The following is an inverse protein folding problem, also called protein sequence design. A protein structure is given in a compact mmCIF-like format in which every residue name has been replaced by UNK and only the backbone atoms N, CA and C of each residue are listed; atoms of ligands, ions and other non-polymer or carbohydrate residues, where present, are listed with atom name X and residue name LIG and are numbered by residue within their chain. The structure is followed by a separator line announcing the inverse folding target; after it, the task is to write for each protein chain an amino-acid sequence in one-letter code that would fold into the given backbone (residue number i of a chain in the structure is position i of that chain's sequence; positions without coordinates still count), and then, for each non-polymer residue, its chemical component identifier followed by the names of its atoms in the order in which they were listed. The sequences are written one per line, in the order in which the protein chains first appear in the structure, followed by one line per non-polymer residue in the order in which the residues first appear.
data_IF_237064349594
#
_entry.id   IF_237064349594
#
_cell.length_a   1.000
_cell.length_b   1.000
_cell.length_c   1.000
_cell.angle_alpha   90.00
_cell.angle_beta   90.00
_cell.angle_gamma   90.00
#
_symmetry.space_group_name_H-M   'P 1'
#
loop_
_entity.id
_entity.type
_entity.pdbx_description
1 polymer ?
#
# COMPACT_ATOMS: atom_id res chain seq x y z
N UNK A 1 9.15 9.28 4.40
CA UNK A 1 8.46 8.88 3.58
C UNK A 1 6.82 8.12 4.11
N UNK A 2 5.46 8.33 4.22
CA UNK A 2 4.47 7.34 4.64
C UNK A 2 4.67 6.24 3.66
N UNK A 3 4.57 5.17 4.42
CA UNK A 3 4.85 4.15 3.44
C UNK A 3 3.44 3.11 2.47
N UNK A 4 2.49 4.58 2.59
CA UNK A 4 1.56 4.39 1.72
C UNK A 4 1.95 5.29 0.29
N UNK A 5 2.86 6.32 0.03
CA UNK A 5 3.27 6.63 -1.20
C UNK A 5 4.10 6.22 -1.87
N UNK A 6 3.43 5.09 -3.04
CA UNK A 6 3.88 3.95 -3.37
C UNK A 6 4.60 4.36 -4.70
N UNK A 7 3.71 5.40 -5.46
CA UNK A 7 4.48 5.55 -6.33
C UNK A 7 5.62 6.84 -6.63
N UNK A 8 5.53 7.46 -5.48
CA UNK A 8 6.58 8.10 -5.04
C UNK A 8 6.63 9.96 -5.26
N UNK A 9 5.25 10.15 -6.11
CA UNK A 9 4.76 11.15 -6.19
C UNK A 9 4.97 12.36 -5.02
N UNK A 10 4.82 12.07 -3.71
CA UNK A 10 5.57 12.88 -2.87
C UNK A 10 3.95 13.01 -1.61
N UNK A 11 2.97 12.58 -2.58
CA UNK A 11 1.27 12.32 -2.08
C UNK A 11 0.93 11.21 -1.61
N UNK A 12 -0.24 10.27 -0.71
CA UNK A 12 -0.99 9.50 -0.87
C UNK A 12 -2.44 10.00 -1.85
N UNK A 13 -2.22 9.17 -3.16
CA UNK A 13 -3.19 9.70 -3.80
C UNK A 13 -4.20 8.85 -4.72
N UNK A 14 -4.69 8.69 -5.38
CA UNK A 14 -5.22 7.57 -6.24
C UNK A 14 -4.85 7.16 -7.24
N UNK A 15 -3.25 7.23 -7.39
CA UNK A 15 -2.43 6.58 -8.39
C UNK A 15 -1.92 5.40 -7.21
N UNK A 16 -1.18 6.05 -6.19
CA UNK A 16 -1.34 4.44 -4.83
C UNK A 16 -2.02 4.03 -4.77
N UNK A 17 -3.25 4.60 -4.72
CA UNK A 17 -4.99 3.05 -4.38
C UNK A 17 -4.22 2.49 -5.21
N UNK A 18 -4.08 2.66 -6.98
CA UNK A 18 -4.29 1.73 -7.93
C UNK A 18 -3.46 0.76 -7.95
N UNK A 19 -2.03 1.20 -7.44
CA UNK A 19 -0.96 0.81 -7.22
C UNK A 19 -0.94 -0.56 -5.80
N UNK A 20 -1.57 -0.29 -4.71
CA UNK A 20 -2.35 -1.12 -3.82
C UNK A 20 -3.10 -2.30 -4.33
N UNK A 21 -4.34 -2.01 -5.08
CA UNK A 21 -5.11 -2.72 -5.72
C UNK A 21 -4.66 -3.86 -6.34
N UNK A 22 -3.48 -3.67 -7.22
CA UNK A 22 -2.70 -4.78 -7.83
C UNK A 22 -1.89 -5.69 -7.30
N UNK A 23 -2.09 -5.27 -5.95
CA UNK A 23 -1.51 -6.48 -5.20
C UNK A 23 -2.16 -7.28 -4.23
N UNK A 24 -3.52 -6.36 -3.94
CA UNK A 24 -4.65 -6.96 -2.98
C UNK A 24 -4.94 -8.30 -2.88
N UNK A 25 -5.10 -9.05 -1.81
CA UNK A 25 -5.61 -10.13 -1.73
C UNK A 25 -4.10 -11.13 -1.91
N UNK A 26 -2.99 -10.98 -2.21
CA UNK A 26 -2.00 -11.40 -2.16
C UNK A 26 -1.28 -11.74 -0.98
N UNK A 27 -0.35 -13.16 -0.54
CA UNK A 27 0.43 -12.72 0.43
C UNK A 27 1.85 -13.36 0.12
N UNK A 28 2.52 -13.94 0.95
CA UNK A 28 3.95 -13.68 1.00
C UNK A 28 3.89 -15.30 0.24
N UNK A 29 3.11 -16.22 0.18
CA UNK A 29 3.42 -17.55 -0.72
C UNK A 29 3.08 -17.33 -2.05
N UNK A 30 2.37 -16.33 -2.65
CA UNK A 30 1.64 -15.91 -3.82
C UNK A 30 3.62 -15.37 -4.72
N UNK A 31 3.92 -15.91 -6.04
CA UNK A 31 5.36 -15.54 -6.47
C UNK A 31 4.83 -14.18 -6.87
N UNK A 32 3.77 -13.45 -7.36
CA UNK A 32 3.18 -12.20 -7.55
C UNK A 32 3.15 -11.10 -6.05
N UNK A 33 3.59 -11.61 -5.16
CA UNK A 33 3.53 -10.91 -4.11
C UNK A 33 4.40 -9.75 -3.98
N UNK A 34 4.11 -8.44 -3.37
CA UNK A 34 4.56 -7.38 -3.24
C UNK A 34 4.53 -6.84 -1.99
N UNK A 35 5.91 -6.73 -1.36
CA UNK A 35 5.95 -6.53 -0.23
C UNK A 35 6.20 -4.81 0.29
N UNK A 36 5.99 -4.06 -0.86
CA UNK A 36 5.62 -2.84 -0.69
C UNK A 36 4.21 -2.18 -0.15
N UNK A 37 3.12 -3.77 -0.78
CA UNK A 37 2.08 -3.07 -0.58
C UNK A 37 1.49 -4.04 0.87
N UNK A 38 2.04 -4.43 1.96
CA UNK A 38 2.26 -5.20 3.03
C UNK A 38 2.67 -3.70 4.28
N UNK A 39 1.81 -3.08 4.13
CA UNK A 39 2.01 -1.64 5.11
C UNK A 39 2.38 -2.41 6.32
N UNK A 40 1.48 -3.09 7.04
CA UNK A 40 1.28 -3.78 8.44
C UNK A 40 2.53 -4.47 8.72
N UNK A 41 2.61 -5.23 7.45
CA UNK A 41 3.93 -6.34 7.75
C UNK A 41 3.50 -7.41 8.03
N UNK A 42 2.17 -8.15 7.77
CA UNK A 42 1.78 -9.07 8.37
C UNK A 42 1.96 -10.36 7.19
N UNK A 43 2.61 -10.14 6.08
CA UNK A 43 2.53 -10.99 5.25
C UNK A 43 1.87 -11.50 4.44
N UNK A 44 0.72 -10.09 4.25
CA UNK A 44 -0.48 -10.83 3.19
C UNK A 44 -1.18 -9.03 2.93
N UNK A 45 -1.52 -8.85 1.48
CA UNK A 45 -1.81 -7.65 1.10
C UNK A 45 -3.41 -7.62 1.64
N UNK A 46 -3.97 -7.23 2.25
CA UNK A 46 -5.03 -7.43 2.91
C UNK A 46 -6.26 -5.65 3.70
N UNK A 47 -7.14 -6.08 4.09
CA UNK A 47 -7.67 -5.06 4.80
C UNK A 47 -7.01 -4.17 5.98
N UNK A 48 -6.30 -4.75 6.54
CA UNK A 48 -5.38 -4.12 7.46
C UNK A 48 -4.77 -2.91 6.73
N UNK A 49 -4.09 -3.15 5.79
CA UNK A 49 -3.25 -2.89 4.73
C UNK A 49 -3.88 -1.26 4.23
N UNK A 50 -5.16 -1.83 3.72
CA UNK A 50 -6.29 -0.97 3.11
C UNK A 50 -6.91 0.57 4.03
N UNK A 51 -7.02 -0.40 5.37
CA UNK A 51 -7.28 0.92 6.40
C UNK A 51 -5.66 1.57 6.83
N UNK A 52 -4.59 1.27 6.94
CA UNK A 52 -3.40 1.63 6.66
C UNK A 52 -3.46 2.55 6.05
N UNK A 53 -3.72 2.63 4.47
CA UNK A 53 -3.53 3.63 3.50
C UNK A 53 -4.44 4.34 3.58
N UNK A 54 -5.62 4.05 4.24
CA UNK A 54 -7.02 4.99 4.20
C UNK A 54 -6.33 6.15 5.22
N UNK A 55 -5.90 5.80 6.08
CA UNK A 55 -5.71 6.31 7.46
C UNK A 55 -4.37 7.93 6.78
N UNK A 56 -4.28 7.51 5.78
CA UNK A 56 -2.75 8.30 5.20
C UNK A 56 -3.54 9.19 3.90
N UNK A 57 -4.53 8.75 3.56
CA UNK A 57 -4.86 9.23 1.78
C UNK A 57 -5.20 11.12 1.91
N UNK A 58 -4.76 11.59 1.07
CA UNK A 58 -4.46 13.03 1.06
C UNK A 58 -3.16 13.40 2.24
N UNK A 59 -2.63 12.90 2.05
CA UNK A 59 -1.27 13.54 3.22
C UNK A 59 -0.53 13.81 1.92
N UNK A 60 0.72 14.72 2.06
CA UNK A 60 1.91 14.95 1.86
C UNK A 60 3.06 14.23 2.54
N UNK A 61 4.19 14.14 1.36
CA UNK A 61 5.12 13.12 2.41
C UNK A 61 6.28 14.29 1.84
N UNK A 62 6.73 15.42 3.08
CA UNK A 62 7.48 16.07 3.02
C UNK A 62 9.02 15.78 3.68
#
# INVERSE_FOLDING_TARGET
MAASDVDGDGAVGFSDFLSFAQGYGKSSEDEDFNARLDFDGNGSVGFSDFLFFAGNYGKRVG
#
